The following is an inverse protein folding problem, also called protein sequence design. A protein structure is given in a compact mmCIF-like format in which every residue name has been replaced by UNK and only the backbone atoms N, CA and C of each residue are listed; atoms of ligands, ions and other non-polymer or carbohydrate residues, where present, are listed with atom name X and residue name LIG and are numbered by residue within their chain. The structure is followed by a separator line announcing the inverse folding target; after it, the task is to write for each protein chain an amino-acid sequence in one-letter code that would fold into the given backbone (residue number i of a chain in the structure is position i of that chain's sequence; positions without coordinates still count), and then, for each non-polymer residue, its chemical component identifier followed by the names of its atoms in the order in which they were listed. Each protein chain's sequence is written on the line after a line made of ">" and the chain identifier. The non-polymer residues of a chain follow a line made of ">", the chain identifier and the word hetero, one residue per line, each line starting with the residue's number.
data_IF_386237707485
#
_entry.id   IF_386237707485
#
_cell.length_a   1.000
_cell.length_b   1.000
_cell.length_c   1.000
_cell.angle_alpha   90.00
_cell.angle_beta   90.00
_cell.angle_gamma   90.00
#
_symmetry.space_group_name_H-M   'P 1'
#
loop_
_entity.id
_entity.type
_entity.pdbx_description
1 polymer ?
#
# COMPACT_ATOMS: atom_id res chain seq x y z
N UNK A 1 2.10 -0.06 -2.79
CA UNK A 1 0.99 0.78 -3.71
C UNK A 1 -0.09 0.13 -3.86
N UNK A 2 -1.24 0.52 -4.74
CA UNK A 2 -2.33 -1.08 -5.74
C UNK A 2 -3.01 -0.16 -6.59
N UNK A 3 -3.26 -0.68 -7.55
CA UNK A 3 -3.65 -0.54 -8.75
C UNK A 3 -5.35 -0.39 -8.95
N UNK A 4 -6.27 0.24 -8.77
CA UNK A 4 -7.58 0.26 -8.71
C UNK A 4 -8.23 0.35 -9.79
N UNK A 5 -9.18 -0.28 -10.50
CA UNK A 5 -10.67 0.03 -11.24
C UNK A 5 -11.19 1.38 -11.17
N UNK A 6 -11.64 2.61 -12.08
CA UNK A 6 -12.30 3.06 -11.41
C UNK A 6 -13.90 3.37 -11.00
N UNK A 7 -14.35 1.94 -11.78
CA UNK A 7 -15.62 2.29 -11.51
C UNK A 7 -16.51 1.12 -10.11
N UNK A 8 -15.36 0.83 -9.12
CA UNK A 8 -15.73 0.07 -7.67
C UNK A 8 -16.49 1.53 -7.16
N UNK A 9 -18.13 1.65 -7.12
CA UNK A 9 -18.96 1.84 -6.46
C UNK A 9 -19.36 1.07 -5.91
N UNK A 10 -18.63 0.69 -4.25
CA UNK A 10 -19.30 0.50 -2.91
C UNK A 10 -19.65 1.94 -2.36
N UNK A 11 -21.15 2.11 -2.10
CA UNK A 11 -21.77 2.51 -1.05
C UNK A 11 -21.36 3.16 -0.25
N UNK A 12 -21.96 4.40 0.16
CA UNK A 12 -21.55 5.65 1.30
C UNK A 12 -21.28 5.20 2.33
N UNK A 13 -22.20 4.00 2.53
CA UNK A 13 -22.13 3.56 4.03
C UNK A 13 -20.96 2.63 4.72
N UNK A 14 -20.37 2.24 3.42
CA UNK A 14 -18.75 1.45 3.99
C UNK A 14 -17.40 2.75 4.44
N UNK A 15 -18.09 3.75 3.69
CA UNK A 15 -16.92 4.66 3.93
C UNK A 15 -16.85 4.91 5.32
N UNK A 16 -18.19 4.80 6.28
CA UNK A 16 -17.67 5.67 7.58
C UNK A 16 -16.95 4.67 8.52
N UNK A 17 -17.22 3.43 8.29
CA UNK A 17 -16.21 2.06 8.95
C UNK A 17 -15.25 2.23 8.33
N UNK A 18 -14.85 2.67 7.09
CA UNK A 18 -13.27 2.92 6.26
C UNK A 18 -11.77 3.59 7.12
N UNK A 19 -12.12 4.27 8.31
CA UNK A 19 -11.45 5.24 8.73
C UNK A 19 -10.00 4.68 9.35
N UNK A 20 -9.86 3.59 9.29
CA UNK A 20 -8.37 2.80 10.08
C UNK A 20 -7.71 2.92 8.38
N UNK A 21 -7.89 2.56 7.10
CA UNK A 21 -7.02 2.86 6.07
C UNK A 21 -7.34 3.70 5.08
N UNK A 22 -6.23 4.94 4.58
CA UNK A 22 -6.81 5.90 3.36
C UNK A 22 -5.76 5.39 2.00
N UNK A 23 -6.26 5.07 1.47
CA UNK A 23 -5.79 5.21 0.00
C UNK A 23 -5.78 6.54 -1.25
N UNK A 24 -4.71 6.74 -1.20
CA UNK A 24 -4.92 8.62 -1.57
C UNK A 24 -4.06 8.05 -3.32
N UNK A 25 -4.45 8.76 -4.65
CA UNK A 25 -4.08 8.23 -5.49
C UNK A 25 -2.90 9.49 -5.55
N UNK A 26 -1.90 8.80 -6.02
CA UNK A 26 -0.81 9.04 -6.55
C UNK A 26 -0.76 10.15 -7.74
N UNK A 27 -0.09 12.00 -7.71
CA UNK A 27 -0.33 12.48 -8.61
C UNK A 27 0.53 12.02 -9.57
N UNK A 28 0.03 12.16 -10.96
CA UNK A 28 0.82 11.75 -12.34
C UNK A 28 2.35 13.10 -12.42
N UNK A 29 3.07 12.62 -13.18
CA UNK A 29 3.57 13.40 -13.27
C UNK A 29 5.12 13.41 -12.68
N UNK A 30 4.55 13.41 -10.91
CA UNK A 30 5.79 13.83 -9.56
C UNK A 30 6.67 12.54 -9.99
N UNK A 31 7.87 12.87 -9.01
CA UNK A 31 8.55 11.79 -8.59
C UNK A 31 8.21 10.67 -8.10
N UNK A 32 7.33 10.63 -6.81
CA UNK A 32 6.43 9.35 -6.37
C UNK A 32 6.13 8.52 -7.45
N UNK A 33 5.42 9.54 -8.06
CA UNK A 33 4.55 8.19 -8.75
C UNK A 33 5.42 7.55 -10.07
N UNK A 34 6.75 8.37 -10.45
CA UNK A 34 7.53 7.27 -11.66
C UNK A 34 8.31 6.07 -10.75
N UNK A 35 8.72 6.50 -9.22
CA UNK A 35 9.15 5.27 -8.10
C UNK A 35 7.92 4.69 -8.43
N UNK A 36 6.55 4.99 -7.85
CA UNK A 36 5.87 3.82 -7.50
C UNK A 36 5.55 3.22 -8.58
N UNK A 37 4.96 3.33 -9.87
CA UNK A 37 4.80 2.50 -10.67
C UNK A 37 6.17 1.93 -11.58
N UNK A 38 7.28 2.26 -11.28
CA UNK A 38 8.64 1.25 -11.25
C UNK A 38 8.57 0.38 -10.19
N UNK A 39 8.14 0.50 -9.38
CA UNK A 39 8.21 -0.30 -8.14
C UNK A 39 7.01 -1.95 -8.35
N UNK A 40 6.05 -1.18 -8.53
CA UNK A 40 4.57 -2.17 -9.11
C UNK A 40 5.36 -2.69 -10.06
N UNK A 41 5.30 -2.53 -11.18
CA UNK A 41 5.83 -3.11 -12.52
C UNK A 41 6.90 -4.13 -12.13
N UNK A 42 7.97 -3.75 -11.35
CA UNK A 42 8.94 -4.57 -11.04
C UNK A 42 8.74 -5.92 -10.31
N UNK A 43 7.42 -5.25 -8.97
CA UNK A 43 7.49 -6.88 -8.40
C UNK A 43 5.83 -7.37 -9.41
N UNK A 44 5.05 -6.55 -10.17
CA UNK A 44 4.35 -7.22 -10.44
C UNK A 44 4.21 -7.14 -12.31
N UNK A 45 5.63 -7.79 -12.88
CA UNK A 45 5.51 -7.59 -14.61
C UNK A 45 4.34 -7.54 -15.65
N UNK A 46 3.42 -8.23 -14.87
CA UNK A 46 2.13 -8.30 -15.88
C UNK A 46 0.92 -7.25 -16.01
N UNK A 47 0.99 -6.46 -14.80
CA UNK A 47 0.47 -4.98 -14.67
C UNK A 47 0.64 -4.18 -15.87
N UNK A 48 2.01 -4.18 -16.63
CA UNK A 48 2.55 -3.24 -17.96
C UNK A 48 1.24 -3.80 -18.51
N UNK A 49 0.71 -4.82 -18.42
CA UNK A 49 -0.25 -5.97 -19.79
C UNK A 49 -1.43 -5.24 -19.85
N UNK A 50 -1.93 -5.01 -18.50
CA UNK A 50 -3.49 -5.13 -18.20
C UNK A 50 -3.99 -4.01 -19.18
N UNK A 51 -6.17 -4.62 -19.67
CA UNK A 51 -6.34 -3.41 -20.04
C UNK A 51 -6.57 -2.06 -20.37
N UNK A 52 -6.04 -1.09 -20.99
CA UNK A 52 -6.34 0.15 -20.41
C UNK A 52 -7.63 0.93 -20.79
N UNK A 53 -8.67 -0.06 -20.89
CA UNK A 53 -10.21 0.58 -21.25
C UNK A 53 -10.53 0.35 -19.70
N UNK A 54 -10.02 0.22 -18.30
CA UNK A 54 -10.38 0.38 -17.40
C UNK A 54 -9.63 1.22 -16.35
N UNK A 55 -9.20 2.33 -16.91
CA UNK A 55 -8.51 3.58 -16.39
C UNK A 55 -7.75 2.97 -15.12
N UNK A 56 -6.91 2.57 -14.94
CA UNK A 56 -5.93 1.97 -14.37
C UNK A 56 -5.24 3.52 -13.50
N UNK A 57 -5.13 3.60 -12.12
CA UNK A 57 -4.50 4.62 -11.70
C UNK A 57 -3.30 4.00 -10.02
N UNK A 58 -2.62 4.80 -10.30
CA UNK A 58 -1.34 4.09 -8.71
C UNK A 58 -1.76 4.82 -7.47
N UNK A 59 -1.94 4.04 -6.68
CA UNK A 59 -2.33 4.30 -5.14
C UNK A 59 -1.29 4.30 -4.40
N UNK A 60 -0.99 5.17 -3.52
CA UNK A 60 -0.72 4.77 -1.75
C UNK A 60 -1.73 4.33 -0.76
N UNK A 61 -1.29 4.32 0.20
CA UNK A 61 -1.72 3.86 1.47
C UNK A 61 -1.33 4.16 2.78
N UNK A 62 -1.85 5.16 3.33
CA UNK A 62 -1.32 5.98 4.02
C UNK A 62 -1.67 4.81 5.15
N UNK A 63 -0.61 4.71 6.41
CA UNK A 63 -0.79 3.28 7.09
C UNK A 63 -1.32 4.01 8.62
N UNK A 64 -2.29 3.84 8.80
CA UNK A 64 -2.50 4.16 10.68
C UNK A 64 -2.35 3.67 12.02
N UNK A 65 -2.41 1.75 11.66
CA UNK A 65 -1.74 0.89 12.41
C UNK A 65 -1.16 -0.08 12.12
N UNK A 66 -0.59 -0.64 12.44
CA UNK A 66 0.22 -1.79 11.87
C UNK A 66 0.37 -2.72 13.38
N UNK A 67 -0.37 -4.13 13.39
CA UNK A 67 -0.87 -4.81 14.11
C UNK A 67 -0.19 -6.17 13.13
N UNK A 68 0.94 -7.08 13.91
CA UNK A 68 2.09 -7.79 13.51
C UNK A 68 1.63 -9.07 14.87
N UNK A 69 1.12 -9.95 13.68
CA UNK A 69 1.00 -11.62 14.15
C UNK A 69 1.90 -12.04 13.94
N UNK A 70 3.47 -12.24 14.59
CA UNK A 70 4.65 -13.48 14.68
C UNK A 70 4.59 -14.42 15.23
N UNK A 71 3.68 -14.93 16.25
CA UNK A 71 3.46 -16.13 17.18
C UNK A 71 2.20 -15.89 17.72
N UNK A 72 2.15 -17.18 19.05
CA UNK A 72 0.77 -17.30 19.49
C UNK A 72 0.72 -16.34 20.72
N UNK A 73 -0.61 -15.85 21.01
CA UNK A 73 0.21 -14.78 22.34
C UNK A 73 -1.07 -13.55 21.83
N UNK A 74 -1.89 -12.98 20.66
CA UNK A 74 -2.12 -12.29 20.25
C UNK A 74 -1.35 -11.19 19.42
N UNK A 75 -1.66 -9.99 18.98
CA UNK A 75 -1.14 -8.90 17.48
C UNK A 75 -0.20 -8.00 18.75
N UNK A 76 1.23 -7.46 18.27
CA UNK A 76 1.71 -6.57 18.49
C UNK A 76 1.52 -6.07 17.99
N UNK A 77 1.60 -4.55 18.26
CA UNK A 77 1.71 -2.99 17.81
C UNK A 77 2.72 -2.53 17.56
N UNK A 78 3.03 -2.27 16.24
CA UNK A 78 4.17 -1.32 16.16
C UNK A 78 4.12 -0.23 15.30
N UNK A 79 4.54 0.96 16.36
CA UNK A 79 4.23 2.07 15.83
C UNK A 79 4.76 2.49 14.62
N UNK A 80 4.04 3.36 13.54
CA UNK A 80 3.63 3.75 12.30
C UNK A 80 5.38 4.00 12.09
N UNK A 81 5.90 5.00 12.94
CA UNK A 81 6.93 5.56 12.87
C UNK A 81 8.20 4.90 12.55
N UNK A 82 8.13 3.80 13.55
CA UNK A 82 9.52 2.76 14.07
C UNK A 82 9.63 1.78 12.42
N UNK A 83 8.22 1.56 12.50
CA UNK A 83 7.62 0.95 11.14
C UNK A 83 8.64 1.61 9.34
N UNK A 84 8.75 2.80 9.63
CA UNK A 84 8.91 3.46 8.26
C UNK A 84 10.14 4.29 8.31
N UNK A 85 10.92 4.51 9.59
CA UNK A 85 11.95 4.57 10.13
C UNK A 85 13.27 3.78 9.88
N UNK A 86 12.75 2.16 9.63
CA UNK A 86 13.59 1.36 9.89
C UNK A 86 14.83 1.28 9.46
N UNK A 87 15.93 1.08 9.67
CA UNK A 87 16.99 1.41 8.92
C UNK A 87 17.44 -0.52 8.94
N UNK A 88 17.04 -0.87 7.68
CA UNK A 88 18.20 -2.56 7.25
C UNK A 88 19.24 -2.48 7.40
N UNK A 89 20.19 -2.94 8.01
CA UNK A 89 21.94 -2.91 8.22
C UNK A 89 21.96 -4.56 7.85
N UNK A 90 21.15 -5.67 7.89
CA UNK A 90 20.97 -6.40 7.71
C UNK A 90 21.86 -7.57 8.61
N UNK A 91 21.51 -7.28 9.99
CA UNK A 91 22.30 -8.11 11.02
C UNK A 91 21.84 -8.74 11.93
N UNK A 92 19.98 -8.56 11.61
CA UNK A 92 19.33 -9.12 12.79
C UNK A 92 18.52 -10.07 12.72
N UNK A 93 18.75 -10.58 11.32
CA UNK A 93 17.67 -11.88 11.30
C UNK A 93 18.18 -13.31 11.49
N UNK A 94 18.50 -13.21 13.00
CA UNK A 94 18.54 -14.88 13.26
C UNK A 94 18.52 -14.87 14.75
N UNK A 95 17.08 -14.99 15.52
CA UNK A 95 17.08 -15.83 16.50
C UNK A 95 15.88 -16.30 16.42
#
# INVERSE_FOLDING_TARGET
>A
MLLFPKHTLLSHELMSFSKLQEFAKVKENTPEYTFAKAALFERHPDMANFPPDHNWFVAKMKIAQIAMVDWFGGAKYVPVKDYLAYNYTGMEMLH
#
